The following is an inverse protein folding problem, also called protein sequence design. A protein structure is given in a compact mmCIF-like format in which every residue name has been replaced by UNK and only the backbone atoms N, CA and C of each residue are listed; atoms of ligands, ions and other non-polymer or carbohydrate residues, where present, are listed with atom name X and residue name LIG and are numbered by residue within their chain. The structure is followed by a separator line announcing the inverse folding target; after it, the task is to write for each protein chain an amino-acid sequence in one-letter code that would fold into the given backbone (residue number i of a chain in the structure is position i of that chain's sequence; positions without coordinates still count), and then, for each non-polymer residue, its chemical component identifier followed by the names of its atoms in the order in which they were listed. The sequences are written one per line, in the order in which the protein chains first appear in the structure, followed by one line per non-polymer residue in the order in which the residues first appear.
data_IF_807550619801
#
_entry.id   IF_807550619801
#
_cell.length_a   1.000
_cell.length_b   1.000
_cell.length_c   1.000
_cell.angle_alpha   90.00
_cell.angle_beta   90.00
_cell.angle_gamma   90.00
#
_symmetry.space_group_name_H-M   'P 1'
#
loop_
_entity.id
_entity.type
_entity.pdbx_description
1 polymer ?
#
# COMPACT_ATOMS: atom_id res chain seq x y z
N UNK A 1 -11.14 9.34 22.69
CA UNK A 1 -10.10 9.70 21.37
C UNK A 1 -10.92 8.71 20.17
N UNK A 2 -11.43 9.16 19.21
CA UNK A 2 -12.65 8.87 18.10
C UNK A 2 -11.86 8.40 16.77
N UNK A 3 -12.30 7.00 16.87
CA UNK A 3 -12.04 5.95 15.97
C UNK A 3 -11.83 6.56 14.70
N UNK A 4 -12.44 7.60 14.11
CA UNK A 4 -11.84 8.30 13.37
C UNK A 4 -10.22 8.68 13.06
N UNK A 5 -10.07 9.13 14.02
CA UNK A 5 -8.68 9.66 13.98
C UNK A 5 -7.58 8.71 13.91
N UNK A 6 -7.64 7.35 14.39
CA UNK A 6 -7.01 6.11 13.84
C UNK A 6 -6.56 5.63 12.47
N UNK A 7 -8.24 5.71 11.90
CA UNK A 7 -8.24 5.62 10.45
C UNK A 7 -7.35 6.20 9.37
N UNK A 8 -7.37 7.18 9.61
CA UNK A 8 -6.23 8.29 8.74
C UNK A 8 -5.02 8.20 8.85
N UNK A 9 -4.67 7.63 10.63
CA UNK A 9 -2.92 7.44 10.45
C UNK A 9 -2.91 6.14 10.10
N UNK A 10 -4.09 5.03 9.38
CA UNK A 10 -3.48 3.98 9.19
C UNK A 10 -2.92 3.99 7.62
N UNK A 11 -3.92 4.94 7.43
CA UNK A 11 -4.03 5.12 5.74
C UNK A 11 -2.45 5.90 5.17
N UNK A 12 -2.44 7.26 6.03
CA UNK A 12 -1.15 7.86 5.81
C UNK A 12 0.11 6.77 5.76
N UNK A 13 0.03 5.96 7.29
CA UNK A 13 1.14 5.05 6.70
C UNK A 13 1.37 4.13 6.50
N UNK A 14 0.44 3.32 5.57
CA UNK A 14 0.32 2.70 4.22
C UNK A 14 1.09 3.56 2.62
N UNK A 15 0.52 4.92 2.68
CA UNK A 15 1.18 6.00 1.57
C UNK A 15 2.80 5.57 1.99
N UNK A 16 3.14 6.19 3.10
CA UNK A 16 4.22 6.34 3.57
C UNK A 16 5.21 4.66 3.24
N UNK A 17 4.59 3.86 3.40
CA UNK A 17 5.43 2.82 3.73
C UNK A 17 5.36 2.18 2.01
N UNK A 18 4.34 2.66 1.19
CA UNK A 18 4.43 2.23 -0.32
C UNK A 18 5.72 3.54 -1.42
N UNK A 19 5.34 4.53 -0.62
CA UNK A 19 6.58 5.86 -1.45
C UNK A 19 8.08 5.41 -0.44
N UNK A 20 8.30 4.93 0.58
CA UNK A 20 9.46 4.00 0.75
C UNK A 20 10.24 3.15 -0.35
N UNK A 21 8.48 2.47 -0.27
CA UNK A 21 9.35 0.74 -1.53
C UNK A 21 9.84 1.50 -2.78
N UNK A 22 8.74 2.48 -3.14
CA UNK A 22 9.10 3.58 -4.40
C UNK A 22 10.41 4.21 -4.32
N UNK A 23 10.81 4.88 -3.32
CA UNK A 23 11.84 5.34 -3.38
C UNK A 23 13.27 4.75 -3.73
N UNK A 24 13.14 3.36 -3.34
CA UNK A 24 14.16 2.28 -3.10
C UNK A 24 14.42 2.22 -4.69
N UNK A 25 13.46 1.59 -5.35
CA UNK A 25 13.36 1.47 -7.00
C UNK A 25 13.53 2.54 -7.16
N UNK A 26 13.32 3.77 -7.39
CA UNK A 26 13.74 5.31 -8.16
C UNK A 26 15.24 5.20 -8.46
N UNK A 27 16.08 4.48 -7.60
CA UNK A 27 17.75 4.61 -8.29
C UNK A 27 17.49 3.27 -9.34
N UNK A 28 16.51 2.52 -9.73
CA UNK A 28 16.61 1.81 -10.74
C UNK A 28 16.22 2.41 -12.10
N UNK A 29 15.91 2.00 -13.45
CA UNK A 29 15.49 2.21 -14.15
C UNK A 29 13.87 2.10 -13.77
N UNK A 30 13.33 2.90 -15.16
CA UNK A 30 11.73 3.22 -14.50
C UNK A 30 10.95 1.74 -14.44
N UNK A 31 11.18 1.14 -15.91
CA UNK A 31 10.49 -0.39 -16.12
C UNK A 31 10.83 -1.18 -15.05
N UNK A 32 12.17 -1.35 -14.47
CA UNK A 32 12.47 -2.25 -13.04
C UNK A 32 11.98 -1.90 -12.00
N UNK A 33 11.79 -0.48 -11.83
CA UNK A 33 11.36 0.10 -10.53
C UNK A 33 10.03 -0.05 -10.81
N UNK A 34 9.04 -0.40 -11.67
CA UNK A 34 7.53 -0.77 -11.98
C UNK A 34 7.35 -1.92 -11.48
N UNK A 35 8.08 -2.42 -12.09
CA UNK A 35 8.08 -4.65 -11.80
C UNK A 35 8.29 -4.38 -10.15
N UNK A 36 9.63 -3.99 -9.79
CA UNK A 36 9.93 -4.67 -8.44
C UNK A 36 9.20 -3.68 -7.36
N UNK A 37 8.52 -2.56 -7.84
CA UNK A 37 7.50 -2.04 -6.48
C UNK A 37 6.30 -2.60 -6.71
N UNK A 38 5.71 -3.06 -8.06
CA UNK A 38 4.38 -4.10 -8.01
C UNK A 38 4.95 -5.54 -7.02
N UNK A 39 6.04 -6.82 -7.45
CA UNK A 39 6.54 -7.32 -7.19
C UNK A 39 6.58 -7.56 -5.74
N UNK A 40 7.12 -6.41 -4.81
CA UNK A 40 7.76 -6.33 -3.53
C UNK A 40 5.96 -6.22 -2.76
N UNK A 41 5.15 -5.28 -3.23
CA UNK A 41 3.85 -4.99 -2.75
C UNK A 41 3.13 -6.51 -3.05
N UNK A 42 2.88 -6.95 -3.85
CA UNK A 42 2.29 -8.21 -4.20
C UNK A 42 3.24 -9.98 -3.21
N UNK A 43 4.08 -9.25 -2.72
CA UNK A 43 4.80 -10.77 -2.08
C UNK A 43 4.91 -10.86 -0.95
N UNK A 44 5.61 -9.25 -0.54
CA UNK A 44 5.34 -8.51 0.90
C UNK A 44 4.00 -7.96 1.63
N UNK A 45 3.28 -7.51 1.09
CA UNK A 45 2.05 -7.19 1.30
C UNK A 45 0.85 -8.05 1.35
N UNK A 46 0.05 -8.47 2.72
CA UNK A 46 -0.99 -9.18 3.02
C UNK A 46 -2.49 -8.63 1.76
N UNK A 47 -3.24 -9.25 1.38
CA UNK A 47 -4.21 -8.94 0.98
C UNK A 47 -5.14 -7.48 1.12
N UNK A 48 -5.44 -7.44 2.49
CA UNK A 48 -5.73 -6.41 3.32
C UNK A 48 -4.95 -5.11 3.42
N UNK A 49 -3.74 -5.23 3.54
CA UNK A 49 -2.90 -3.78 2.81
C UNK A 49 -3.13 -3.30 1.26
N UNK A 50 -3.12 -4.40 0.25
CA UNK A 50 -3.34 -3.54 -0.84
C UNK A 50 -4.60 -3.32 -0.93
N UNK A 51 -5.88 -4.03 -0.41
CA UNK A 51 -7.10 -3.69 -0.58
C UNK A 51 -7.21 -2.12 -0.11
N UNK A 52 -6.32 -1.92 0.90
CA UNK A 52 -6.31 -0.53 1.54
C UNK A 52 -5.14 0.21 -0.22
N UNK A 53 -4.36 0.42 -0.14
CA UNK A 53 -3.69 0.69 -1.26
C UNK A 53 -4.87 1.07 -2.19
N UNK A 54 -5.47 0.11 -2.61
CA UNK A 54 -6.33 0.31 -4.07
C UNK A 54 -7.48 1.48 -2.94
N UNK A 55 -7.99 1.39 -2.64
CA UNK A 55 -8.75 2.52 -2.02
C UNK A 55 -8.20 4.17 -1.97
N UNK A 56 -7.34 4.52 -1.63
CA UNK A 56 -6.16 5.02 -2.07
C UNK A 56 -5.78 5.31 -3.34
N UNK A 57 -5.66 4.49 -4.43
CA UNK A 57 -5.93 4.82 -5.48
C UNK A 57 -7.27 5.44 -6.30
N UNK A 58 -7.99 4.59 -5.76
CA UNK A 58 -9.60 4.85 -6.30
C UNK A 58 -10.01 5.98 -5.55
N UNK A 59 -9.33 7.03 -4.63
CA UNK A 59 -9.78 8.48 -4.06
C UNK A 59 -9.16 9.31 -4.57
N UNK A 60 -7.89 8.82 -5.91
CA UNK A 60 -7.27 9.93 -6.75
C UNK A 60 -5.91 9.70 -6.70
N UNK A 61 -5.49 8.77 -5.79
CA UNK A 61 -4.07 8.54 -4.93
C UNK A 61 -3.25 9.21 -4.41
N UNK A 62 -3.66 10.26 -3.63
CA UNK A 62 -3.14 11.78 -3.17
C UNK A 62 -2.01 11.03 -2.25
N UNK A 63 -1.05 11.91 -2.19
CA UNK A 63 0.11 11.46 -1.28
C UNK A 63 0.93 9.94 -1.70
N UNK A 64 0.54 9.20 -3.25
CA UNK A 64 1.14 8.23 -3.45
C UNK A 64 2.21 8.40 -4.59
N UNK A 65 3.16 7.94 -4.45
CA UNK A 65 4.45 8.32 -5.42
C UNK A 65 3.82 7.69 -6.86
N UNK A 66 4.27 8.56 -7.76
CA UNK A 66 3.90 8.16 -9.14
C UNK A 66 4.34 6.92 -9.73
N UNK A 67 5.33 6.55 -9.10
CA UNK A 67 5.95 5.04 -9.32
C UNK A 67 5.03 3.71 -8.86
N UNK A 68 4.40 4.28 -7.88
CA UNK A 68 3.52 3.16 -6.74
C UNK A 68 2.23 3.25 -7.89
N UNK A 69 1.48 4.56 -8.68
CA UNK A 69 1.02 4.73 -8.98
C UNK A 69 1.01 3.59 -10.01
N UNK A 70 1.73 4.10 -11.10
CA UNK A 70 1.71 3.27 -12.21
C UNK A 70 1.88 1.89 -11.86
N UNK A 71 2.86 1.50 -10.91
CA UNK A 71 3.03 0.15 -10.08
C UNK A 71 1.79 -0.52 -10.22
N UNK A 72 0.45 0.03 -9.57
CA UNK A 72 -0.80 -0.52 -9.30
C UNK A 72 -1.13 -1.21 -10.38
N UNK A 73 -1.06 -0.70 -11.84
CA UNK A 73 -1.63 -1.41 -13.05
C UNK A 73 -1.14 -3.35 -12.73
N UNK A 74 -0.02 -3.86 -12.13
CA UNK A 74 0.88 -4.93 -12.01
C UNK A 74 0.58 -5.51 -10.75
N UNK A 75 0.23 -4.36 -9.61
CA UNK A 75 -0.66 -5.12 -8.32
C UNK A 75 -1.90 -5.88 -8.39
N UNK A 76 -1.94 -7.19 -7.84
CA UNK A 76 -2.92 -8.04 -7.50
C UNK A 76 -4.11 -7.90 -6.81
N UNK A 77 -4.98 -7.17 -7.58
CA UNK A 77 -5.88 -6.92 -6.60
C UNK A 77 -6.94 -7.92 -5.72
N UNK A 78 -7.58 -7.97 -5.05
CA UNK A 78 -7.62 -9.22 -3.54
C UNK A 78 -8.76 -9.17 -3.56
N UNK A 79 -9.77 -9.81 -4.50
CA UNK A 79 -10.94 -10.23 -4.82
C UNK A 79 -11.39 -10.83 -3.49
N UNK A 80 -11.56 -10.73 -2.78
CA UNK A 80 -12.72 -11.36 -1.63
C UNK A 80 -12.62 -10.45 -0.42
N UNK A 81 -14.08 -10.17 0.20
CA UNK A 81 -14.41 -9.22 1.23
C UNK A 81 -13.60 -9.85 2.93
N UNK A 82 -12.47 -9.47 3.34
CA UNK A 82 -12.63 -9.61 4.47
C UNK A 82 -13.26 -8.70 5.31
N UNK A 83 -13.72 -9.47 6.45
CA UNK A 83 -14.52 -9.18 7.31
C UNK A 83 -14.10 -7.60 7.94
N UNK A 84 -14.72 -6.68 8.07
CA UNK A 84 -14.35 -5.13 8.92
C UNK A 84 -14.03 -5.78 10.34
N UNK A 85 -14.13 -6.69 11.15
CA UNK A 85 -13.60 -7.04 12.08
C UNK A 85 -11.90 -7.22 12.13
N UNK A 86 -11.19 -7.60 11.19
CA UNK A 86 -9.92 -7.86 11.27
C UNK A 86 -8.64 -7.07 10.86
N UNK A 87 -9.78 -5.45 10.74
CA UNK A 87 -9.11 -4.35 10.44
C UNK A 87 -7.84 -3.45 11.23
N UNK A 88 -8.29 -3.87 12.63
CA UNK A 88 -7.91 -2.98 13.71
C UNK A 88 -6.48 -3.58 14.33
N UNK A 89 -6.11 -4.82 13.95
CA UNK A 89 -4.97 -5.57 14.72
C UNK A 89 -3.89 -5.65 13.94
N UNK A 90 -3.51 -5.06 13.08
CA UNK A 90 -2.64 -5.43 11.65
C UNK A 90 -1.01 -4.45 12.02
N UNK A 91 -1.58 -3.43 13.32
CA UNK A 91 -0.33 -2.17 13.88
C UNK A 91 0.59 -2.85 14.25
N UNK A 92 0.87 -3.93 14.62
CA UNK A 92 2.37 -4.03 16.09
C UNK A 92 3.06 -5.37 15.53
N UNK A 93 3.23 -5.20 14.29
CA UNK A 93 4.06 -6.37 13.65
C UNK A 93 4.67 -5.69 12.23
N UNK A 94 5.38 -4.74 12.03
CA UNK A 94 6.39 -4.55 11.05
C UNK A 94 7.52 -4.28 11.44
N UNK A 95 8.05 -4.63 12.77
CA UNK A 95 9.21 -4.78 13.57
C UNK A 95 10.46 -5.96 12.83
N UNK A 96 11.14 -4.89 12.40
CA UNK A 96 12.55 -5.81 11.29
C UNK A 96 13.32 -4.57 10.40
#
# INVERSE_FOLDING_TARGET
MSLEEHKASTRDKLIRMANQIATFFHSKPREEGLAGTAEHINKFWEPRMRRHLFEVLDSGGEGLDELVIAASEKIRRPSDPVTAAQAAEANADVSG
#
